data_IF_363070533563
#
_entry.id   IF_363070533563
#
_cell.length_a   1.000
_cell.length_b   1.000
_cell.length_c   1.000
_cell.angle_alpha   90.00
_cell.angle_beta   90.00
_cell.angle_gamma   90.00
#
_symmetry.space_group_name_H-M   'P 1'
#
loop_
_entity.id
_entity.type
_entity.pdbx_description
1 polymer ?
#
# COMPACT_ATOMS: atom_id res chain seq x y z
N UNK A 1 -18.74 -0.23 -12.11
CA UNK A 1 -18.28 0.45 -13.23
C UNK A 1 -16.86 -0.49 -13.33
N UNK A 2 -15.97 0.16 -14.25
CA UNK A 2 -14.60 -1.01 -14.36
C UNK A 2 -13.24 -0.34 -13.99
N UNK A 3 -12.62 -0.76 -13.95
CA UNK A 3 -11.13 -0.14 -12.85
C UNK A 3 -11.07 1.09 -13.74
N UNK A 4 -11.06 1.13 -15.05
CA UNK A 4 -10.68 2.22 -15.42
C UNK A 4 -11.63 3.82 -15.54
N UNK A 5 -12.71 3.39 -15.09
CA UNK A 5 -14.17 4.25 -15.00
C UNK A 5 -13.70 5.09 -13.56
N UNK A 6 -13.30 3.68 -12.64
CA UNK A 6 -12.56 4.42 -11.12
C UNK A 6 -11.40 4.95 -11.37
N UNK A 7 -11.07 5.18 -12.43
CA UNK A 7 -9.19 5.60 -12.27
C UNK A 7 -9.49 7.27 -12.71
N UNK A 8 -9.85 6.78 -14.12
CA UNK A 8 -10.52 8.29 -14.30
C UNK A 8 -11.36 9.15 -13.30
N UNK A 9 -12.01 8.97 -12.37
CA UNK A 9 -12.34 9.29 -11.30
C UNK A 9 -11.89 10.01 -9.86
N UNK A 10 -10.77 8.86 -10.03
CA UNK A 10 -9.37 9.47 -9.20
C UNK A 10 -8.61 10.23 -9.47
N UNK A 11 -8.80 10.52 -11.05
CA UNK A 11 -7.94 11.58 -11.93
C UNK A 11 -7.95 12.57 -11.52
N UNK A 12 -9.57 12.51 -11.39
CA UNK A 12 -10.43 14.56 -11.67
C UNK A 12 -10.23 14.72 -10.28
N UNK A 13 -10.31 13.54 -9.34
CA UNK A 13 -10.39 14.45 -7.74
C UNK A 13 -8.53 14.93 -7.78
N UNK A 14 -7.71 14.20 -8.11
CA UNK A 14 -6.33 14.66 -7.96
C UNK A 14 -6.29 15.87 -8.41
N UNK A 15 -6.50 16.13 -9.86
CA UNK A 15 -6.47 17.38 -10.62
C UNK A 15 -7.16 18.48 -9.92
N UNK A 16 -8.51 18.33 -9.30
CA UNK A 16 -9.44 19.34 -8.63
C UNK A 16 -8.26 20.03 -7.89
N UNK A 17 -7.11 19.16 -6.92
CA UNK A 17 -6.49 19.36 -5.62
C UNK A 17 -5.42 20.22 -6.16
N UNK A 18 -5.23 20.34 -8.09
CA UNK A 18 -3.96 20.26 -8.45
C UNK A 18 -2.63 19.73 -7.87
N UNK A 19 -2.93 18.20 -7.79
CA UNK A 19 -1.84 17.14 -7.66
C UNK A 19 -2.03 16.42 -8.94
N UNK A 20 -1.14 15.59 -9.15
CA UNK A 20 -0.77 15.04 -10.02
C UNK A 20 -0.12 13.51 -9.70
N UNK A 21 -0.44 12.43 -10.49
CA UNK A 21 -0.02 11.22 -10.24
C UNK A 21 1.16 10.61 -9.96
N UNK A 22 1.69 10.35 -9.04
CA UNK A 22 3.08 10.17 -8.79
C UNK A 22 3.79 8.31 -9.38
N UNK A 23 2.90 7.66 -9.49
CA UNK A 23 3.20 6.60 -10.33
C UNK A 23 3.70 6.97 -11.92
N UNK A 24 2.48 7.71 -12.53
CA UNK A 24 2.61 8.09 -14.23
C UNK A 24 4.05 9.24 -14.39
N UNK A 25 4.50 10.02 -13.33
CA UNK A 25 5.67 11.03 -13.28
C UNK A 25 6.78 10.13 -13.11
N UNK A 26 7.08 8.76 -12.34
CA UNK A 26 7.97 8.28 -11.78
C UNK A 26 8.49 7.16 -12.53
N UNK A 27 7.37 6.18 -13.35
CA UNK A 27 7.68 5.23 -14.24
C UNK A 27 7.02 5.23 -15.38
N UNK A 28 5.63 6.46 -15.84
CA UNK A 28 4.94 6.28 -16.93
C UNK A 28 4.25 5.52 -16.74
N UNK A 29 3.62 5.36 -15.49
CA UNK A 29 2.51 3.99 -14.67
C UNK A 29 0.86 4.12 -15.93
N UNK A 30 0.58 3.82 -16.85
CA UNK A 30 -0.30 3.25 -17.60
C UNK A 30 -2.28 3.80 -16.83
N UNK A 31 -2.03 4.69 -15.99
CA UNK A 31 -3.02 5.20 -14.96
C UNK A 31 -2.56 5.64 -13.96
N UNK A 32 -3.29 6.62 -13.21
CA UNK A 32 -3.67 7.79 -12.56
C UNK A 32 -3.45 6.99 -10.99
N UNK A 33 -3.75 6.08 -10.87
CA UNK A 33 -4.06 4.90 -9.69
C UNK A 33 -3.87 3.66 -9.86
N UNK A 34 -3.30 2.66 -8.86
CA UNK A 34 -3.20 1.24 -8.85
C UNK A 34 -4.70 0.89 -8.42
N UNK A 35 -4.94 0.02 -9.24
CA UNK A 35 -6.31 -0.71 -8.51
C UNK A 35 -6.34 -2.12 -9.05
N UNK A 36 -6.23 -3.25 -7.62
CA UNK A 36 -5.61 -4.09 -7.12
C UNK A 36 -6.89 -4.78 -7.16
N UNK A 37 -7.67 -5.93 -8.12
CA UNK A 37 -9.07 -6.64 -8.14
C UNK A 37 -8.56 -8.21 -7.12
N UNK A 38 -8.96 -8.48 -6.20
CA UNK A 38 -8.92 -10.21 -6.14
C UNK A 38 -7.10 -10.67 -6.21
N UNK A 39 -7.10 -11.79 -6.83
CA UNK A 39 -5.98 -12.02 -7.02
C UNK A 39 -4.60 -11.34 -7.61
N UNK A 40 -4.99 -10.18 -8.31
CA UNK A 40 -4.35 -8.92 -8.37
C UNK A 40 -3.72 -8.22 -7.15
N UNK A 41 -2.32 -8.82 -6.56
CA UNK A 41 -1.98 -8.29 -5.51
C UNK A 41 -1.85 -6.76 -5.40
N UNK A 42 -0.97 -6.71 -6.22
CA UNK A 42 -0.33 -5.06 -6.26
C UNK A 42 -0.51 -4.09 -7.65
N UNK A 43 -0.02 -3.10 -7.98
CA UNK A 43 0.02 -2.44 -8.91
C UNK A 43 -1.07 -2.57 -10.09
N UNK A 44 -2.13 -3.09 -9.97
CA UNK A 44 -3.27 -3.66 -11.02
C UNK A 44 -3.50 -2.03 -11.79
N UNK A 45 -3.04 -2.35 -13.15
CA UNK A 45 -3.33 -1.86 -14.39
C UNK A 45 -4.86 -1.27 -14.36
N UNK A 46 -5.56 0.08 -14.18
CA UNK A 46 -7.23 0.14 -15.25
C UNK A 46 -7.00 -0.25 -16.40
N UNK A 47 -8.23 -1.06 -16.39
CA UNK A 47 -8.71 -1.56 -17.58
C UNK A 47 -9.79 -1.56 -17.72
N UNK A 48 -10.78 -1.34 -18.97
CA UNK A 48 -12.07 -1.44 -19.57
C UNK A 48 -12.80 -2.77 -19.24
N UNK A 49 -11.73 -3.70 -19.51
CA UNK A 49 -12.41 -5.15 -19.31
C UNK A 49 -12.27 -5.36 -17.71
N UNK A 50 -11.89 -4.89 -16.58
CA UNK A 50 -11.80 -5.47 -15.62
C UNK A 50 -12.92 -4.62 -14.87
N UNK A 51 -14.10 -5.44 -14.80
CA UNK A 51 -15.24 -4.87 -13.99
C UNK A 51 -15.46 -4.65 -12.58
N UNK A 52 -16.30 -4.24 -11.35
CA UNK A 52 -15.83 -4.32 -10.15
C UNK A 52 -17.23 -4.50 -10.02
N UNK A 53 -17.38 -5.78 -9.07
CA UNK A 53 -18.45 -6.69 -8.92
C UNK A 53 -18.80 -7.00 -7.13
N UNK A 54 -19.78 -6.94 -6.74
CA UNK A 54 -20.23 -7.39 -5.58
C UNK A 54 -19.48 -8.68 -5.48
N UNK A 55 -18.66 -7.96 -4.13
CA UNK A 55 -18.18 -9.12 -3.09
C UNK A 55 -16.44 -9.18 -3.32
N UNK A 56 -15.99 -8.21 -4.82
CA UNK A 56 -14.54 -8.32 -4.62
C UNK A 56 -14.36 -7.47 -4.09
N UNK A 57 -12.37 -8.12 -3.45
CA UNK A 57 -11.72 -7.61 -2.68
C UNK A 57 -11.04 -6.57 -3.51
N UNK A 58 -11.37 -5.07 -3.33
CA UNK A 58 -10.04 -4.16 -3.91
C UNK A 58 -8.97 -3.65 -2.96
N UNK A 59 -7.99 -3.64 -3.60
CA UNK A 59 -6.89 -2.21 -3.39
C UNK A 59 -7.26 -1.55 -3.85
N UNK A 60 -7.34 -0.62 -3.90
CA UNK A 60 -6.90 1.51 -4.52
C UNK A 60 -5.60 1.98 -3.71
N UNK A 61 -4.90 2.10 -3.90
CA UNK A 61 -3.16 2.62 -3.76
C UNK A 61 -3.36 4.16 -4.80
N UNK A 62 -3.16 5.13 -4.28
CA UNK A 62 -3.05 6.52 -4.67
C UNK A 62 -1.67 6.69 -4.32
N UNK A 63 -0.97 7.55 -4.89
CA UNK A 63 -0.13 8.09 -4.99
C UNK A 63 0.09 9.39 -5.81
N UNK A 64 0.24 10.84 -5.02
CA UNK A 64 0.44 11.76 -5.68
C UNK A 64 1.79 12.38 -5.63
N UNK A 65 1.71 13.50 -6.30
CA UNK A 65 2.46 14.44 -6.40
C UNK A 65 1.95 15.89 -5.98
N UNK A 66 1.95 16.82 -5.08
CA UNK A 66 1.41 18.22 -4.62
C UNK A 66 2.60 19.33 -4.45
N UNK A 67 3.44 19.99 -5.59
CA UNK A 67 4.13 21.44 -5.00
C UNK A 67 5.68 20.73 -4.94
N UNK A 68 5.79 19.99 -5.31
CA UNK A 68 7.40 18.77 -4.89
C UNK A 68 7.16 18.19 -3.58
N UNK A 69 5.82 17.73 -3.10
CA UNK A 69 6.09 16.76 -1.86
C UNK A 69 5.12 15.93 -2.43
N UNK A 70 5.72 14.72 -1.97
CA UNK A 70 4.85 13.07 -2.16
C UNK A 70 4.50 12.78 -1.36
N UNK A 71 2.91 11.69 -1.58
CA UNK A 71 2.18 10.80 -0.65
C UNK A 71 1.84 9.43 -1.41
N UNK A 72 1.96 8.53 -0.25
CA UNK A 72 1.49 7.20 -0.57
C UNK A 72 0.22 6.66 -0.14
N UNK A 73 -0.97 6.71 -0.39
CA UNK A 73 -1.92 5.78 0.57
C UNK A 73 -2.54 4.83 -0.58
N UNK A 74 -2.69 4.07 0.40
CA UNK A 74 -3.50 2.75 -0.34
C UNK A 74 -5.11 2.04 0.77
N UNK A 75 -5.58 1.65 0.11
CA UNK A 75 -7.10 0.88 1.53
C UNK A 75 -7.06 -0.26 0.32
N UNK A 76 -7.39 -1.68 1.26
CA UNK A 76 -8.17 -2.51 0.83
C UNK A 76 -10.00 -2.66 1.67
N UNK A 77 -10.53 -3.15 0.79
CA UNK A 77 -11.76 -3.34 1.13
C UNK A 77 -13.02 -4.23 0.26
N UNK A 78 -13.40 -4.58 1.12
CA UNK A 78 -14.11 -5.83 -0.32
C UNK A 78 -15.95 -4.76 -0.39
N UNK A 79 -15.94 -5.03 -1.71
CA UNK A 79 -17.24 -4.51 -2.54
C UNK A 79 -18.23 -5.00 -2.28
N UNK A 80 -18.96 -3.99 -1.23
CA UNK A 80 -20.79 -4.93 -0.98
C UNK A 80 -20.51 -5.94 -0.20
N UNK A 81 -21.63 -6.84 -0.23
CA UNK A 81 -21.42 -8.04 1.14
C UNK A 81 -20.37 -9.06 0.68
N UNK A 82 -19.48 -9.27 1.51
CA UNK A 82 -18.41 -10.00 1.77
C UNK A 82 -18.67 -11.89 1.48
N UNK A 83 -19.08 -11.81 0.16
CA UNK A 83 -19.68 -13.48 -0.11
C UNK A 83 -18.16 -14.42 -0.16
N UNK A 84 -16.99 -13.99 -0.18
CA UNK A 84 -16.41 -14.54 -0.31
C UNK A 84 -15.10 -15.14 1.44
N UNK A 85 -15.43 -14.39 2.62
CA UNK A 85 -15.03 -14.18 3.84
C UNK A 85 -13.40 -13.66 3.67
N UNK A 86 -13.30 -12.20 2.56
CA UNK A 86 -11.98 -11.46 2.68
C UNK A 86 -11.78 -10.09 3.66
N UNK A 87 -13.31 -9.94 3.93
CA UNK A 87 -12.94 -9.27 5.25
C UNK A 87 -11.96 -9.49 6.43
N UNK A 88 -12.40 -10.92 6.78
CA UNK A 88 -11.02 -11.22 7.47
C UNK A 88 -9.29 -10.77 7.51
N UNK A 89 -9.11 -11.08 6.17
CA UNK A 89 -7.66 -10.68 5.27
C UNK A 89 -7.96 -8.88 5.27
N UNK A 90 -8.84 -8.06 5.58
CA UNK A 90 -8.61 -7.18 4.98
C UNK A 90 -8.71 -6.14 6.70
N UNK A 91 -9.41 -6.48 7.67
CA UNK A 91 -9.13 -6.56 8.87
C UNK A 91 -8.01 -6.92 9.94
N UNK A 92 -7.33 -8.10 9.05
CA UNK A 92 -6.06 -8.28 9.59
C UNK A 92 -5.15 -7.68 9.39
N UNK A 93 -5.22 -7.11 8.15
CA UNK A 93 -3.84 -5.70 7.33
C UNK A 93 -4.02 -4.87 8.39
N UNK A 94 -5.30 -4.09 7.84
CA UNK A 94 -5.57 -2.92 9.15
C UNK A 94 -4.87 -2.84 10.26
N UNK A 95 -5.28 -3.79 11.21
CA UNK A 95 -4.70 -3.88 12.34
C UNK A 95 -3.53 -4.65 12.75
N UNK A 96 -2.71 -4.93 11.60
CA UNK A 96 -1.16 -5.39 11.80
C UNK A 96 -0.42 -4.07 11.12
N UNK A 97 -0.98 -3.29 10.52
CA UNK A 97 -0.84 -1.91 10.15
C UNK A 97 -0.49 -0.78 11.15
N UNK A 98 -1.94 -0.89 11.83
CA UNK A 98 -1.78 -0.22 13.09
C UNK A 98 -0.87 -0.52 14.25
N UNK A 99 -0.56 -1.69 14.28
CA UNK A 99 0.43 -2.15 15.49
C UNK A 99 1.76 -1.50 15.43
N UNK A 100 2.32 -2.13 13.82
CA UNK A 100 2.95 -1.85 13.01
C UNK A 100 3.42 0.07 13.35
N UNK A 101 2.53 0.99 13.05
CA UNK A 101 3.04 2.60 13.18
C UNK A 101 2.66 2.80 14.55
N UNK A 102 2.26 1.93 15.56
CA UNK A 102 2.03 2.38 16.96
C UNK A 102 3.58 1.94 17.64
N UNK A 103 4.16 1.11 16.90
CA UNK A 103 5.84 0.84 17.43
C UNK A 103 6.90 1.44 16.93
N UNK A 104 6.51 2.24 15.64
CA UNK A 104 7.50 2.89 15.15
C UNK A 104 7.93 3.98 15.77
N UNK A 105 9.07 4.56 16.36
CA UNK A 105 9.63 5.55 16.97
C UNK A 105 11.32 5.55 16.37
N UNK A 106 11.56 6.77 16.61
CA UNK A 106 13.01 7.38 16.12
C UNK A 106 13.87 6.21 16.99
N UNK A 107 14.69 5.41 16.10
CA UNK A 107 15.90 4.80 16.36
C UNK A 107 15.40 3.58 16.56
N UNK A 108 14.11 2.93 16.35
CA UNK A 108 13.64 1.72 16.18
C UNK A 108 14.01 0.69 15.20
N UNK A 109 14.64 -0.28 14.76
CA UNK A 109 15.19 -0.80 13.62
C UNK A 109 13.85 -1.28 13.05
N UNK A 110 14.06 -0.80 11.19
CA UNK A 110 13.37 -1.46 10.37
C UNK A 110 12.89 -2.86 10.65
N UNK A 111 13.88 -3.59 10.39
CA UNK A 111 14.02 -4.91 10.67
C UNK A 111 12.93 -5.85 11.78
N UNK A 112 12.72 -5.19 13.07
CA UNK A 112 12.10 -5.16 14.10
C UNK A 112 10.43 -5.12 13.48
N UNK A 113 10.27 -4.10 13.23
CA UNK A 113 8.63 -3.74 12.43
C UNK A 113 8.67 -4.69 11.81
N UNK A 114 9.09 -5.54 10.65
CA UNK A 114 9.40 -5.92 9.36
C UNK A 114 8.65 -7.51 10.37
N UNK A 115 9.68 -7.81 11.08
CA UNK A 115 9.27 -9.07 12.28
C UNK A 115 8.22 -8.93 13.05
N UNK A 116 7.43 -7.80 13.32
CA UNK A 116 6.56 -7.19 13.83
C UNK A 116 5.16 -7.79 13.02
N UNK A 117 4.97 -7.43 11.72
CA UNK A 117 4.07 -7.96 10.81
C UNK A 117 4.17 -9.07 10.34
N UNK A 118 5.51 -9.41 9.94
CA UNK A 118 5.84 -11.11 9.62
C UNK A 118 4.61 -12.50 10.87
N UNK A 119 5.12 -11.49 12.07
CA UNK A 119 4.54 -12.58 12.78
C UNK A 119 3.39 -12.58 13.53
N UNK A 120 2.73 -11.07 13.48
CA UNK A 120 1.42 -11.00 13.52
C UNK A 120 0.51 -11.47 12.67
N UNK A 121 1.07 -11.52 11.28
CA UNK A 121 -0.03 -12.06 10.23
C UNK A 121 0.29 -13.95 10.37
N UNK A 122 1.24 -14.12 10.63
CA UNK A 122 1.30 -15.78 10.69
C UNK A 122 0.99 -16.16 12.09
N UNK A 123 0.25 -15.43 13.16
CA UNK A 123 -0.23 -15.34 13.95
C UNK A 123 -1.87 -15.35 13.91
N UNK A 124 -2.68 -15.07 12.72
CA UNK A 124 -3.80 -14.96 11.55
C UNK A 124 -3.98 -15.91 11.01
N UNK A 125 -2.96 -16.94 10.40
CA UNK A 125 -2.82 -17.57 9.53
C UNK A 125 -2.40 -17.58 7.89
N UNK A 126 -2.18 -16.01 7.81
CA UNK A 126 -1.60 -15.46 6.78
C UNK A 126 0.17 -15.29 6.83
N UNK A 127 0.53 -14.98 5.31
CA UNK A 127 1.88 -14.66 4.38
C UNK A 127 2.14 -13.66 4.83
N UNK A 128 3.34 -13.21 4.49
CA UNK A 128 3.55 -12.20 4.13
C UNK A 128 4.48 -11.73 3.16
N UNK A 129 4.42 -11.07 2.08
CA UNK A 129 4.82 -10.83 0.91
C UNK A 129 5.93 -10.38 0.73
N UNK A 130 7.61 -11.13 0.23
CA UNK A 130 8.53 -10.46 0.86
C UNK A 130 9.08 -9.51 -0.33
N UNK A 131 8.90 -9.74 -1.52
CA UNK A 131 9.28 -8.96 -2.43
C UNK A 131 8.84 -7.60 -2.73
N UNK A 132 7.57 -7.39 -1.72
CA UNK A 132 7.18 -5.73 -1.50
C UNK A 132 7.61 -5.51 -0.08
N UNK A 133 7.44 -4.14 -0.18
CA UNK A 133 8.41 -3.32 1.34
C UNK A 133 7.59 -1.99 1.12
N UNK A 134 6.77 -1.55 2.28
CA UNK A 134 7.21 -0.10 2.49
C UNK A 134 8.44 0.67 2.19
N UNK A 135 8.44 2.04 1.71
CA UNK A 135 9.56 2.79 1.61
C UNK A 135 9.73 4.27 2.51
N UNK A 136 10.74 5.05 2.28
CA UNK A 136 10.82 6.74 2.69
C UNK A 136 9.81 7.49 1.55
N UNK A 137 9.61 8.59 1.62
CA UNK A 137 8.56 9.43 0.80
C UNK A 137 8.65 10.91 1.00
N UNK A 138 8.88 11.64 0.24
CA UNK A 138 8.62 13.19 0.84
C UNK A 138 8.94 14.37 -0.55
N UNK A 139 10.16 13.87 -1.12
CA UNK A 139 10.43 14.84 -2.46
C UNK A 139 10.51 14.00 -3.49
N UNK A 140 10.56 12.61 -3.35
CA UNK A 140 10.22 11.43 -4.75
C UNK A 140 9.32 10.77 -4.23
N UNK A 141 8.65 9.53 -4.59
CA UNK A 141 7.89 8.64 -4.22
C UNK A 141 8.67 7.89 -3.85
N UNK A 142 9.87 7.44 -3.65
CA UNK A 142 10.81 6.54 -3.11
C UNK A 142 12.18 7.17 -2.86
N UNK A 143 12.51 7.11 -1.57
CA UNK A 143 13.63 7.64 -0.98
C UNK A 143 13.81 7.12 0.48
N UNK A 144 14.77 7.68 0.91
CA UNK A 144 15.72 6.94 2.15
C UNK A 144 14.44 7.04 2.97
N UNK A 145 14.64 5.81 4.32
CA UNK A 145 14.63 4.66 3.84
C UNK A 145 14.24 3.79 2.42
N UNK A 146 14.97 3.23 2.03
CA UNK A 146 14.74 2.48 0.96
C UNK A 146 13.72 1.04 0.84
N UNK A 147 13.88 0.88 1.88
CA UNK A 147 12.85 -0.62 2.00
C UNK A 147 12.32 -0.64 2.92
N UNK A 148 10.77 -0.98 3.83
CA UNK A 148 10.72 -1.52 5.19
C UNK A 148 9.89 -2.49 4.90
N UNK A 149 10.92 -3.88 5.17
CA UNK A 149 10.14 -5.13 4.40
C UNK A 149 9.35 -5.28 5.71
N UNK A 150 8.42 -5.95 5.15
CA UNK A 150 7.36 -7.12 5.87
C UNK A 150 7.87 -8.18 6.78
N UNK A 151 8.87 -8.40 6.86
CA UNK A 151 9.72 -9.37 7.68
C UNK A 151 10.90 -9.23 7.66
N UNK A 152 11.74 -10.06 9.09
CA UNK A 152 13.15 -9.87 9.57
C UNK A 152 14.17 -9.76 8.55
N UNK A 153 14.35 -9.23 8.10
CA UNK A 153 15.97 -8.69 7.59
C UNK A 153 17.20 -8.75 8.68
N UNK A 154 18.33 -9.66 8.31
CA UNK A 154 19.26 -9.54 9.80
C UNK A 154 20.12 -8.76 9.09
N UNK A 155 20.27 -8.80 7.95
CA UNK A 155 21.27 -7.61 7.73
C UNK A 155 21.19 -6.20 7.42
N UNK A 156 19.60 -5.90 7.74
CA UNK A 156 18.93 -4.47 7.85
C UNK A 156 19.11 -4.16 9.06
N UNK A 157 20.18 -3.15 8.81
CA UNK A 157 20.56 -2.30 10.31
C UNK A 157 20.06 -1.05 10.54
N UNK A 158 19.17 -0.37 9.39
CA UNK A 158 18.40 0.74 9.51
C UNK A 158 17.97 1.31 10.52
N UNK A 159 17.39 2.08 10.74
CA UNK A 159 16.83 2.79 11.91
C UNK A 159 15.74 3.98 11.50
N UNK A 160 15.08 3.84 11.97
CA UNK A 160 13.43 4.78 11.88
C UNK A 160 14.20 6.41 12.52
N UNK A 161 14.29 7.45 11.54
CA UNK A 161 15.20 8.51 12.39
C UNK A 161 14.07 9.51 12.68
N UNK A 162 13.99 10.42 13.40
CA UNK A 162 13.20 11.28 13.62
C UNK A 162 12.49 12.14 13.01
N UNK A 163 11.56 12.73 12.11
CA UNK A 163 11.48 13.20 11.21
C UNK A 163 11.10 12.74 9.60
N UNK A 164 11.62 10.68 9.55
CA UNK A 164 11.11 10.16 8.50
C UNK A 164 10.01 10.25 8.02
N UNK A 165 9.85 10.55 6.87
CA UNK A 165 8.43 10.27 6.51
C UNK A 165 8.68 9.09 5.78
N UNK A 166 7.59 8.28 5.92
CA UNK A 166 7.40 6.90 5.61
C UNK A 166 6.15 6.36 5.16
N UNK A 167 5.95 5.76 3.90
CA UNK A 167 4.72 4.55 3.95
C UNK A 167 4.94 3.36 3.93
N UNK A 168 3.94 2.83 5.32
CA UNK A 168 4.03 1.34 5.81
C UNK A 168 3.08 1.22 5.09
N UNK A 169 3.62 -0.23 4.93
CA UNK A 169 2.67 -1.05 3.66
C UNK A 169 2.58 -2.72 4.30
N UNK A 170 1.43 -3.10 4.49
CA UNK A 170 1.14 -4.76 5.18
C UNK A 170 0.62 -5.20 3.82
N UNK A 171 1.68 -6.14 3.06
CA UNK A 171 1.62 -7.14 2.00
C UNK A 171 1.37 -8.58 2.74
N UNK A 172 -0.21 -8.67 3.08
CA UNK A 172 -0.30 -10.23 3.56
C UNK A 172 -1.23 -10.87 2.70
N UNK A 173 -1.15 -12.16 2.23
CA UNK A 173 -2.04 -12.50 1.78
C UNK A 173 -2.12 -14.42 2.36
N UNK A 174 -3.42 -15.02 1.93
CA UNK A 174 -3.59 -16.15 2.25
C UNK A 174 -2.66 -17.48 1.84
#
# INVERSE_FOLDING_TARGET
>A
MSTKELDDYGEKILAGFGARSAPFLTYGFPGCTCISVNETFCHGIPSDHIRLREGDLINIDVSAELRGFWSDNGASFVLGEDKYGHQKLVDASKEILQDAIYRIRGDVRISDIGHLIHTEAKKRGYKVIKNLAGHGIGRSLHEAPGEITNYRDRFNLTRFRSNDVVAIETFIST
#
